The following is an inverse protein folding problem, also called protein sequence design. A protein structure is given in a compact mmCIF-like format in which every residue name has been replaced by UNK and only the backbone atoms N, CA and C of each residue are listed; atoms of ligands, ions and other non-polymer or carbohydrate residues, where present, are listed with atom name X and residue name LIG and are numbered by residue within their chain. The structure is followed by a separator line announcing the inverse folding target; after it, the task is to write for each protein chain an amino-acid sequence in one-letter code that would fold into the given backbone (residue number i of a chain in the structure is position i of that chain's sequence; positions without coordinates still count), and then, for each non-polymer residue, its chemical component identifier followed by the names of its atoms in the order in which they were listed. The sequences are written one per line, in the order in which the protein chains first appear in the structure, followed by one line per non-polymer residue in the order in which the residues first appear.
data_IF_423734538504
#
_entry.id   IF_423734538504
#
_cell.length_a   1.000
_cell.length_b   1.000
_cell.length_c   1.000
_cell.angle_alpha   90.00
_cell.angle_beta   90.00
_cell.angle_gamma   90.00
#
_symmetry.space_group_name_H-M   'P 1'
#
loop_
_entity.id
_entity.type
_entity.pdbx_description
1 polymer ?
#
# COMPACT_ATOMS: atom_id res chain seq x y z
N UNK A 1 72.37 58.62 -42.56
CA UNK A 1 70.98 58.64 -42.36
C UNK A 1 69.90 57.39 -43.33
N UNK A 2 69.58 56.90 -42.83
CA UNK A 2 69.25 56.09 -41.69
C UNK A 2 68.01 55.09 -41.57
N UNK A 3 68.18 53.70 -41.14
CA UNK A 3 66.89 52.97 -41.02
C UNK A 3 66.71 51.90 -42.16
N UNK A 4 66.96 50.57 -41.98
CA UNK A 4 66.34 49.43 -42.05
C UNK A 4 64.90 49.45 -41.40
N UNK A 5 63.97 49.15 -42.23
CA UNK A 5 63.38 48.09 -40.86
C UNK A 5 63.02 46.58 -41.90
N UNK A 6 62.84 45.17 -41.71
CA UNK A 6 62.29 44.06 -42.21
C UNK A 6 61.09 44.16 -41.46
N UNK A 7 59.57 44.21 -41.81
CA UNK A 7 58.32 42.99 -41.46
C UNK A 7 57.76 42.50 -42.49
N UNK A 8 58.69 41.11 -41.79
CA UNK A 8 57.98 40.14 -42.23
C UNK A 8 56.90 39.04 -41.11
N UNK A 9 55.61 39.20 -41.64
CA UNK A 9 54.64 37.93 -41.23
C UNK A 9 54.75 37.27 -39.10
N UNK A 10 53.96 38.10 -38.30
CA UNK A 10 53.26 37.45 -37.48
C UNK A 10 51.97 38.31 -37.35
N UNK A 11 50.92 36.87 -37.93
CA UNK A 11 49.53 36.68 -37.74
C UNK A 11 49.52 35.55 -36.98
N UNK A 12 49.68 35.22 -35.80
CA UNK A 12 50.00 34.31 -34.79
C UNK A 12 47.93 34.20 -34.13
N UNK A 13 47.57 32.95 -34.37
CA UNK A 13 46.49 32.76 -34.12
C UNK A 13 45.77 33.24 -32.89
N UNK A 14 45.14 33.68 -32.39
CA UNK A 14 44.81 33.56 -30.67
C UNK A 14 43.33 32.89 -30.80
N UNK A 15 43.03 31.68 -31.58
CA UNK A 15 41.86 30.72 -31.62
C UNK A 15 42.00 29.41 -31.02
N UNK A 16 42.06 29.23 -29.81
CA UNK A 16 42.26 28.27 -29.09
C UNK A 16 42.45 27.41 -27.55
N UNK A 17 41.43 28.55 -27.12
CA UNK A 17 41.50 28.63 -25.43
C UNK A 17 39.75 28.21 -25.47
N UNK A 18 38.66 28.01 -26.13
CA UNK A 18 37.36 27.65 -25.96
C UNK A 18 36.95 26.28 -26.48
N UNK A 19 38.14 25.82 -27.31
CA UNK A 19 38.30 24.20 -27.64
C UNK A 19 38.71 23.17 -26.36
N UNK A 20 38.93 23.24 -25.56
CA UNK A 20 39.29 22.57 -24.23
C UNK A 20 38.13 22.48 -23.53
N UNK A 21 37.94 23.49 -23.17
CA UNK A 21 37.04 23.52 -22.24
C UNK A 21 35.18 23.08 -22.94
N UNK A 22 35.24 22.87 -24.02
CA UNK A 22 34.33 22.07 -24.86
C UNK A 22 34.24 20.91 -25.39
N UNK A 23 35.14 20.33 -25.37
CA UNK A 23 35.99 18.90 -25.29
C UNK A 23 35.74 18.43 -24.24
N UNK A 24 36.00 18.85 -23.15
CA UNK A 24 36.06 18.41 -21.89
C UNK A 24 34.38 17.79 -21.00
N UNK A 25 33.58 19.17 -21.80
CA UNK A 25 32.40 19.18 -20.99
C UNK A 25 31.61 17.99 -21.73
N UNK A 26 31.86 17.66 -23.42
CA UNK A 26 31.66 16.56 -24.01
C UNK A 26 31.61 15.05 -23.57
N UNK A 27 32.96 14.93 -22.99
CA UNK A 27 33.32 13.42 -22.55
C UNK A 27 33.14 13.39 -20.74
N UNK A 28 32.77 14.59 -20.06
CA UNK A 28 31.92 14.38 -19.14
C UNK A 28 30.05 14.10 -19.48
N UNK A 29 29.82 14.82 -20.33
CA UNK A 29 28.15 14.22 -21.17
C UNK A 29 27.99 13.01 -21.12
N UNK A 30 29.44 12.52 -22.15
CA UNK A 30 28.97 10.93 -22.82
C UNK A 30 29.50 9.84 -21.50
N UNK A 31 30.21 10.26 -20.35
CA UNK A 31 30.15 9.42 -19.08
C UNK A 31 29.00 9.43 -18.53
N UNK A 32 28.40 10.49 -18.27
CA UNK A 32 27.25 10.47 -17.66
C UNK A 32 25.93 10.27 -17.97
N UNK A 33 25.89 10.12 -19.74
CA UNK A 33 24.87 9.63 -20.72
C UNK A 33 25.27 8.20 -20.18
N UNK A 34 26.27 7.42 -20.42
CA UNK A 34 26.31 6.16 -20.34
C UNK A 34 25.91 5.13 -18.79
N UNK A 35 26.40 6.46 -18.07
CA UNK A 35 25.88 5.84 -16.50
C UNK A 35 24.49 5.85 -16.51
N UNK A 36 24.02 7.09 -16.79
CA UNK A 36 22.31 6.74 -16.52
C UNK A 36 21.43 6.35 -17.52
N UNK A 37 21.91 5.54 -18.72
CA UNK A 37 21.28 4.36 -19.64
C UNK A 37 21.11 3.46 -18.61
N UNK A 38 22.08 2.77 -18.17
CA UNK A 38 22.19 1.45 -17.81
C UNK A 38 21.39 1.66 -16.61
N UNK A 39 21.31 2.77 -15.72
CA UNK A 39 20.46 3.01 -14.70
C UNK A 39 18.60 3.60 -14.70
N UNK A 40 18.47 4.22 -16.26
CA UNK A 40 17.31 4.32 -16.21
C UNK A 40 16.27 3.36 -16.62
N UNK A 41 16.82 2.10 -17.34
CA UNK A 41 16.02 0.92 -17.45
C UNK A 41 15.73 -0.35 -16.25
N UNK A 42 16.71 0.06 -15.35
CA UNK A 42 16.68 -0.42 -14.36
C UNK A 42 15.89 -0.27 -12.70
N UNK A 43 16.08 1.01 -12.56
CA UNK A 43 14.67 1.88 -12.06
C UNK A 43 13.68 1.56 -12.35
N UNK A 44 12.80 1.46 -13.51
CA UNK A 44 12.04 1.04 -14.38
C UNK A 44 11.75 -0.24 -14.12
N UNK A 45 12.53 -1.58 -13.85
CA UNK A 45 12.24 -2.49 -13.83
C UNK A 45 11.79 -2.84 -12.25
N UNK A 46 12.28 -1.71 -11.37
CA UNK A 46 12.69 -2.08 -10.13
C UNK A 46 10.87 -1.78 -9.59
N UNK A 47 10.55 -0.42 -10.54
CA UNK A 47 8.96 0.26 -10.20
C UNK A 47 8.04 -0.88 -10.56
N UNK A 48 8.26 -1.33 -11.70
CA UNK A 48 7.27 -2.41 -12.19
C UNK A 48 6.91 -3.68 -11.49
N UNK A 49 8.18 -4.15 -10.67
CA UNK A 49 8.56 -5.28 -9.75
C UNK A 49 7.57 -5.00 -8.24
N UNK A 50 7.81 -3.22 -7.71
CA UNK A 50 6.90 -3.04 -6.67
C UNK A 50 6.01 -2.73 -7.09
N UNK A 51 5.44 -2.08 -8.30
CA UNK A 51 3.49 -2.18 -8.57
C UNK A 51 3.72 -3.86 -8.73
N UNK A 52 4.10 -4.85 -9.03
CA UNK A 52 3.48 -6.28 -9.35
C UNK A 52 3.22 -6.69 -7.75
N UNK A 53 4.50 -6.66 -7.10
CA UNK A 53 4.64 -6.99 -5.62
C UNK A 53 3.38 -6.14 -4.98
N UNK A 54 3.02 -5.08 -5.15
CA UNK A 54 1.83 -4.89 -3.97
C UNK A 54 0.33 -4.55 -4.49
N UNK A 55 0.15 -5.14 -6.08
CA UNK A 55 -1.09 -6.07 -6.41
C UNK A 55 -1.66 -7.04 -6.20
N UNK A 56 -0.99 -7.86 -5.32
CA UNK A 56 -1.10 -8.67 -4.74
C UNK A 56 -1.31 -10.24 -5.72
N UNK A 57 -0.38 -9.87 -7.12
CA UNK A 57 -0.41 -10.74 -8.42
C UNK A 57 0.29 -12.09 -7.68
N UNK A 58 -0.17 -12.93 -8.47
CA UNK A 58 0.30 -14.59 -8.05
C UNK A 58 1.59 -15.11 -7.02
N UNK A 59 1.86 -14.92 -6.02
CA UNK A 59 3.21 -15.25 -5.22
C UNK A 59 4.23 -16.00 -5.89
N UNK A 60 4.21 -16.72 -6.78
CA UNK A 60 4.88 -17.70 -7.71
C UNK A 60 5.41 -16.57 -9.00
N UNK A 61 4.71 -15.72 -9.57
CA UNK A 61 5.24 -14.61 -10.38
C UNK A 61 5.89 -14.27 -10.09
N UNK A 62 5.42 -13.39 -8.81
CA UNK A 62 6.26 -12.45 -8.48
C UNK A 62 7.98 -12.66 -8.42
N UNK A 63 7.84 -13.77 -7.66
CA UNK A 63 8.86 -14.57 -6.96
C UNK A 63 9.80 -14.65 -8.48
N UNK A 64 9.56 -14.83 -9.37
CA UNK A 64 10.25 -15.30 -10.45
C UNK A 64 10.63 -13.70 -11.15
N UNK A 65 9.93 -12.74 -11.13
CA UNK A 65 10.49 -11.30 -11.63
C UNK A 65 10.90 -10.91 -10.60
N UNK A 66 11.13 -11.01 -9.62
CA UNK A 66 11.96 -10.71 -8.20
C UNK A 66 13.78 -11.33 -8.73
N UNK A 67 13.68 -12.51 -8.86
CA UNK A 67 14.78 -13.21 -9.39
C UNK A 67 15.56 -12.50 -10.89
N UNK A 68 14.53 -12.25 -11.77
CA UNK A 68 15.00 -11.54 -12.56
C UNK A 68 15.66 -9.79 -12.67
N UNK A 69 15.03 -9.87 -12.05
CA UNK A 69 15.38 -8.24 -11.51
C UNK A 69 16.78 -8.09 -10.78
N UNK A 70 16.76 -9.17 -9.74
CA UNK A 70 17.98 -9.33 -8.76
C UNK A 70 19.46 -9.39 -10.36
N UNK A 71 18.96 -10.21 -11.24
CA UNK A 71 20.21 -10.72 -12.21
C UNK A 71 20.43 -9.20 -13.02
N UNK A 72 20.06 -8.94 -13.30
CA UNK A 72 19.72 -7.66 -14.03
C UNK A 72 20.78 -6.23 -13.36
N UNK A 73 19.84 -6.36 -12.36
CA UNK A 73 20.88 -5.28 -11.03
C UNK A 73 22.45 -5.79 -10.78
N UNK A 74 22.45 -7.18 -10.71
CA UNK A 74 23.86 -7.48 -10.54
C UNK A 74 24.98 -7.30 -11.90
N UNK A 75 24.37 -7.64 -13.15
CA UNK A 75 25.12 -7.23 -14.44
C UNK A 75 24.96 -6.15 -14.56
N UNK A 76 24.21 -4.93 -14.14
CA UNK A 76 24.20 -3.17 -14.49
C UNK A 76 25.06 -3.05 -13.58
N UNK A 77 25.40 -3.64 -12.28
CA UNK A 77 26.31 -3.55 -11.34
C UNK A 77 27.93 -3.67 -11.60
N UNK A 78 27.88 -4.72 -12.17
CA UNK A 78 28.88 -5.45 -12.96
C UNK A 78 29.67 -4.72 -13.73
N UNK A 79 28.91 -4.06 -14.68
CA UNK A 79 29.20 -3.13 -15.95
C UNK A 79 29.62 -1.94 -15.37
N UNK A 80 29.06 -1.26 -14.17
CA UNK A 80 29.50 -0.31 -14.24
C UNK A 80 30.87 -0.23 -12.77
N UNK A 81 31.02 -1.10 -12.22
CA UNK A 81 32.42 -1.16 -11.84
C UNK A 81 33.24 -1.30 -12.55
N UNK A 82 33.23 -2.13 -13.79
CA UNK A 82 34.17 -2.12 -15.03
C UNK A 82 34.48 -0.44 -15.59
N UNK A 83 33.57 0.32 -15.50
CA UNK A 83 33.57 1.60 -16.27
C UNK A 83 34.84 2.65 -15.06
N UNK A 84 35.68 3.07 -16.04
CA UNK A 84 36.94 4.07 -15.37
C UNK A 84 35.74 5.19 -14.92
N UNK A 85 36.96 5.98 -13.80
CA UNK A 85 36.26 6.75 -13.38
C UNK A 85 36.42 7.98 -14.12
N UNK A 86 35.57 8.91 -14.16
CA UNK A 86 35.65 10.35 -15.21
C UNK A 86 37.00 11.39 -14.57
N UNK A 87 38.11 11.70 -15.28
CA UNK A 87 39.24 12.25 -14.86
C UNK A 87 39.70 11.85 -13.32
N UNK A 88 39.79 10.51 -12.66
CA UNK A 88 39.91 10.17 -11.86
C UNK A 88 39.00 10.56 -10.56
N UNK A 89 38.25 11.13 -10.63
CA UNK A 89 36.95 11.76 -9.82
C UNK A 89 35.65 9.98 -9.66
N UNK A 90 35.91 9.28 -8.47
CA UNK A 90 35.04 7.97 -8.42
C UNK A 90 33.79 8.43 -8.25
N UNK A 91 33.30 9.94 -7.62
CA UNK A 91 32.24 9.40 -6.96
C UNK A 91 30.78 9.34 -7.61
N UNK A 92 30.71 9.73 -8.89
CA UNK A 92 29.34 9.53 -9.67
C UNK A 92 29.34 7.93 -9.39
N UNK A 93 30.40 7.35 -9.75
CA UNK A 93 30.63 5.68 -10.15
C UNK A 93 30.02 5.39 -8.81
N UNK A 94 30.93 5.37 -8.13
CA UNK A 94 30.90 4.85 -6.89
C UNK A 94 29.65 5.10 -5.66
N UNK A 95 28.66 5.89 -6.24
CA UNK A 95 27.43 6.35 -5.58
C UNK A 95 26.10 5.19 -6.50
N UNK A 96 26.85 5.20 -8.06
CA UNK A 96 26.21 4.63 -8.51
C UNK A 96 26.21 2.88 -8.40
N UNK A 97 27.31 2.35 -7.76
CA UNK A 97 27.30 1.23 -7.25
C UNK A 97 26.52 1.39 -5.63
N UNK A 98 26.67 2.06 -4.72
CA UNK A 98 26.02 2.32 -3.74
C UNK A 98 24.43 2.03 -3.70
N UNK A 99 23.71 2.82 -4.71
CA UNK A 99 22.56 2.96 -5.01
C UNK A 99 21.87 1.46 -5.94
N UNK A 100 22.89 0.44 -6.75
CA UNK A 100 22.72 -0.69 -7.18
C UNK A 100 22.73 -1.39 -5.76
N UNK A 101 23.93 -1.41 -4.82
CA UNK A 101 24.18 -2.53 -4.23
C UNK A 101 22.75 -2.65 -3.32
N UNK A 102 22.47 -1.43 -2.29
CA UNK A 102 21.11 -0.82 -1.99
C UNK A 102 19.41 -1.44 -2.19
N UNK A 103 19.82 -1.36 -3.79
CA UNK A 103 19.04 -1.94 -4.30
C UNK A 103 18.72 -3.30 -4.29
N UNK A 104 19.69 -4.46 -4.86
CA UNK A 104 19.92 -4.86 -4.66
C UNK A 104 19.49 -6.08 -3.25
N UNK A 105 19.73 -5.15 -2.21
CA UNK A 105 20.34 -5.37 -0.56
C UNK A 105 18.59 -5.35 -0.29
N UNK A 106 17.57 -4.44 -0.49
CA UNK A 106 16.07 -4.31 -0.60
C UNK A 106 15.71 -5.40 -0.93
N UNK A 107 15.38 -5.57 -2.61
CA UNK A 107 15.02 -6.69 -3.48
C UNK A 107 15.32 -8.33 -3.04
N UNK A 108 16.42 -7.98 -2.94
CA UNK A 108 16.65 -9.36 -2.35
C UNK A 108 16.25 -10.09 -1.13
N UNK A 109 16.68 -8.88 0.06
CA UNK A 109 16.32 -9.81 1.69
C UNK A 109 15.03 -9.06 1.95
N UNK A 110 14.78 -7.58 1.85
CA UNK A 110 13.41 -7.32 2.99
C UNK A 110 12.30 -7.74 1.77
N UNK A 111 12.22 -7.84 0.45
CA UNK A 111 11.17 -7.88 -0.26
C UNK A 111 10.70 -9.55 -0.10
N UNK A 112 11.87 -10.41 -0.02
CA UNK A 112 11.77 -11.78 0.10
C UNK A 112 10.80 -11.95 1.55
N UNK A 113 11.08 -11.74 2.92
CA UNK A 113 10.47 -11.37 3.87
C UNK A 113 8.82 -10.77 3.65
N UNK A 114 8.70 -10.00 3.03
CA UNK A 114 7.70 -8.95 2.46
C UNK A 114 6.58 -10.25 1.74
N UNK A 115 7.05 -11.33 0.86
CA UNK A 115 6.52 -12.24 0.35
C UNK A 115 5.87 -13.01 1.21
N UNK A 116 6.64 -13.66 2.49
CA UNK A 116 6.59 -14.55 3.24
C UNK A 116 5.08 -13.85 4.03
N UNK A 117 4.98 -12.39 4.56
CA UNK A 117 4.49 -11.85 5.15
C UNK A 117 2.75 -11.58 4.45
N UNK A 118 2.54 -11.43 3.57
CA UNK A 118 2.14 -11.54 2.66
C UNK A 118 0.76 -12.39 2.73
N UNK A 119 0.93 -13.73 2.77
CA UNK A 119 0.55 -15.05 2.97
C UNK A 119 -0.46 -15.04 3.84
N UNK A 120 0.08 -14.27 5.06
CA UNK A 120 -0.86 -14.47 6.62
C UNK A 120 -1.20 -12.63 7.22
N UNK A 121 -1.11 -11.88 6.29
CA UNK A 121 -1.27 -10.64 6.41
C UNK A 121 -2.97 -10.35 7.04
N UNK A 122 -3.68 -11.24 5.67
CA UNK A 122 -5.09 -10.50 5.78
C UNK A 122 -5.32 -11.18 7.14
N UNK A 123 -4.58 -12.14 8.17
CA UNK A 123 -5.29 -13.27 9.29
C UNK A 123 -5.94 -12.22 10.00
N UNK A 124 -4.79 -10.97 10.32
CA UNK A 124 -4.81 -10.63 12.03
C UNK A 124 -4.54 -8.85 11.34
N UNK A 125 -4.95 -7.97 12.10
CA UNK A 125 -4.63 -6.42 11.92
C UNK A 125 -3.27 -6.36 12.39
N UNK A 126 -2.98 -7.24 13.28
CA UNK A 126 -1.22 -7.04 13.50
C UNK A 126 -0.18 -7.46 12.30
N UNK A 127 -0.42 -8.37 11.45
CA UNK A 127 0.16 -9.48 10.57
C UNK A 127 -0.28 -8.03 9.26
N UNK A 128 -1.07 -7.66 9.44
CA UNK A 128 -1.32 -6.63 8.26
C UNK A 128 -0.48 -5.36 8.42
N UNK A 129 -0.72 -4.45 9.78
CA UNK A 129 0.46 -3.53 9.66
C UNK A 129 1.71 -3.57 9.87
N UNK A 130 2.51 -4.79 10.62
CA UNK A 130 3.68 -5.46 9.82
C UNK A 130 4.06 -5.82 8.62
N UNK A 131 2.95 -6.43 7.98
CA UNK A 131 3.50 -6.44 6.23
C UNK A 131 3.30 -5.07 5.72
N UNK A 132 2.41 -3.98 6.33
CA UNK A 132 2.75 -3.03 5.24
C UNK A 132 3.57 -2.08 6.17
N UNK A 133 4.11 -2.28 7.25
CA UNK A 133 5.27 -1.18 7.48
C UNK A 133 6.95 -1.29 7.19
N UNK A 134 6.91 -3.42 6.76
CA UNK A 134 7.95 -3.53 6.00
C UNK A 134 8.02 -2.99 4.98
N UNK A 135 6.72 -3.55 3.85
CA UNK A 135 6.33 -2.42 2.41
C UNK A 135 7.28 -0.98 2.61
N UNK A 136 6.72 -0.50 3.63
CA UNK A 136 6.89 1.35 3.72
C UNK A 136 7.80 1.46 4.18
N UNK A 137 9.06 0.20 4.93
CA UNK A 137 10.21 0.47 5.12
C UNK A 137 11.18 0.49 3.57
N UNK A 138 10.70 -1.00 2.92
CA UNK A 138 11.30 -1.11 2.20
C UNK A 138 11.57 -0.52 1.50
N UNK A 139 10.00 0.64 0.90
CA UNK A 139 10.46 1.61 -0.14
C UNK A 139 11.07 2.70 0.06
N UNK A 140 11.01 3.41 1.61
CA UNK A 140 12.10 4.64 2.08
C UNK A 140 13.01 4.10 1.85
N UNK A 141 13.99 2.93 1.90
CA UNK A 141 15.18 2.41 1.38
C UNK A 141 15.73 2.94 0.02
N UNK A 142 14.70 2.28 -1.01
CA UNK A 142 15.10 2.45 -2.40
C UNK A 142 14.96 4.08 -2.67
N UNK A 143 14.19 5.04 -2.23
CA UNK A 143 13.54 6.01 -2.32
C UNK A 143 14.85 7.01 -2.02
N UNK A 144 15.66 6.80 -0.24
CA UNK A 144 16.54 7.33 -0.18
C UNK A 144 17.79 6.87 -0.76
N UNK A 145 17.79 6.17 -1.09
CA UNK A 145 18.94 4.82 -2.67
C UNK A 145 18.86 5.88 -3.56
N UNK A 146 17.85 5.96 -4.16
CA UNK A 146 17.23 6.64 -5.37
C UNK A 146 17.58 8.39 -5.29
N UNK A 147 17.65 9.07 -4.09
CA UNK A 147 18.55 10.69 -3.68
C UNK A 147 19.50 10.52 -3.44
N UNK A 148 20.01 9.75 -2.74
CA UNK A 148 21.58 10.39 -2.76
C UNK A 148 22.50 9.88 -4.23
N UNK A 149 21.75 8.93 -5.50
CA UNK A 149 22.15 8.74 -6.53
C UNK A 149 22.07 10.39 -7.12
N UNK A 150 20.71 10.44 -7.43
CA UNK A 150 20.41 12.14 -7.76
C UNK A 150 21.45 13.11 -7.62
N UNK A 151 21.30 12.82 -6.38
CA UNK A 151 22.63 14.22 -5.58
C UNK A 151 23.90 14.22 -6.72
N UNK A 152 24.30 12.92 -6.40
CA UNK A 152 25.77 12.80 -6.95
C UNK A 152 25.67 13.24 -8.31
N UNK A 153 24.71 12.64 -9.17
CA UNK A 153 23.90 13.20 -10.50
C UNK A 153 24.09 14.52 -11.15
N UNK A 154 23.69 15.18 -10.25
CA UNK A 154 23.24 16.61 -9.72
C UNK A 154 24.65 17.22 -9.36
N UNK A 155 25.39 17.06 -8.85
CA UNK A 155 26.99 17.92 -8.72
C UNK A 155 27.97 17.28 -9.09
N UNK A 156 27.89 16.30 -10.25
CA UNK A 156 28.49 15.85 -10.99
C UNK A 156 28.27 16.87 -12.33
N UNK A 157 27.08 16.82 -12.91
CA UNK A 157 26.65 17.86 -13.77
C UNK A 157 27.26 19.73 -13.47
N UNK A 158 26.73 19.79 -12.00
CA UNK A 158 27.17 21.55 -11.51
C UNK A 158 28.91 21.21 -12.11
N UNK A 159 29.66 20.49 -11.93
CA UNK A 159 30.80 20.23 -11.57
C UNK A 159 31.82 20.23 -13.30
N UNK A 160 30.95 19.82 -14.11
CA UNK A 160 31.29 19.68 -15.47
C UNK A 160 30.49 20.67 -16.28
N UNK A 161 30.10 21.55 -15.68
CA UNK A 161 29.29 22.64 -16.44
C UNK A 161 28.15 22.32 -17.31
N UNK A 162 27.55 21.11 -17.14
CA UNK A 162 26.16 20.32 -17.65
C UNK A 162 25.05 20.98 -17.32
N UNK A 163 24.63 21.42 -18.59
CA UNK A 163 23.18 21.84 -18.37
C UNK A 163 21.72 20.29 -18.31
N UNK A 164 21.39 20.32 -17.18
CA UNK A 164 20.81 19.36 -17.13
C UNK A 164 18.89 19.59 -17.81
N UNK A 165 18.89 19.06 -18.83
CA UNK A 165 17.25 19.45 -19.30
C UNK A 165 16.27 18.21 -18.86
N UNK A 166 15.35 18.92 -19.00
CA UNK A 166 13.69 17.95 -18.49
C UNK A 166 13.78 16.99 -19.55
N UNK A 167 14.05 15.14 -19.57
CA UNK A 167 13.63 13.88 -20.61
C UNK A 167 12.76 13.19 -19.66
N UNK A 168 12.63 11.93 -20.60
CA UNK A 168 11.53 11.10 -20.53
C UNK A 168 11.68 10.68 -19.10
N UNK A 169 13.14 10.16 -18.73
CA UNK A 169 13.39 9.82 -17.06
C UNK A 169 12.88 10.59 -16.11
N UNK A 170 13.07 11.97 -16.73
CA UNK A 170 12.70 12.92 -15.01
C UNK A 170 11.28 12.38 -15.32
N UNK A 171 10.30 12.35 -16.39
CA UNK A 171 9.20 12.10 -16.10
C UNK A 171 8.61 11.04 -15.59
N UNK A 172 9.34 9.99 -15.76
CA UNK A 172 9.18 8.85 -15.34
C UNK A 172 9.59 8.64 -13.65
N UNK A 173 10.56 9.04 -13.07
CA UNK A 173 11.13 9.23 -12.14
C UNK A 173 9.75 10.22 -11.14
N UNK A 174 9.51 11.25 -11.60
CA UNK A 174 8.37 11.99 -10.86
C UNK A 174 6.83 11.26 -10.95
N UNK A 175 6.50 10.44 -11.72
CA UNK A 175 5.39 9.35 -11.79
C UNK A 175 5.43 8.49 -10.53
N UNK A 176 6.72 7.79 -10.49
CA UNK A 176 7.17 6.72 -9.39
C UNK A 176 7.26 7.30 -8.08
N UNK A 177 7.74 8.55 -7.56
CA UNK A 177 8.20 9.28 -6.97
C UNK A 177 5.79 9.58 -6.13
N UNK A 178 5.19 10.32 -6.96
CA UNK A 178 3.87 10.35 -7.27
C UNK A 178 3.01 8.82 -6.65
N UNK A 179 3.45 7.68 -7.76
CA UNK A 179 2.48 6.69 -6.89
C UNK A 179 3.06 5.97 -5.51
N UNK A 180 4.35 6.71 -5.26
CA UNK A 180 4.81 6.05 -4.04
C UNK A 180 3.79 6.94 -2.57
N UNK A 181 4.01 8.23 -3.25
CA UNK A 181 3.11 8.70 -2.61
C UNK A 181 1.92 8.39 -1.92
N UNK A 182 0.90 8.16 -2.81
CA UNK A 182 -0.22 8.04 -2.77
C UNK A 182 -0.41 6.35 -2.12
N UNK A 183 0.79 5.83 -2.30
CA UNK A 183 0.31 4.46 -1.31
C UNK A 183 0.70 3.89 -0.28
N UNK A 184 1.74 4.81 -0.44
CA UNK A 184 1.99 5.22 1.17
C UNK A 184 0.77 5.56 1.98
N UNK A 185 -0.01 7.01 1.21
CA UNK A 185 -0.73 7.39 1.56
C UNK A 185 -2.48 6.46 1.82
N UNK A 186 -2.78 5.40 1.01
CA UNK A 186 -3.81 4.83 0.58
C UNK A 186 -3.39 3.38 2.00
N UNK A 187 -2.10 3.34 2.37
CA UNK A 187 -2.22 2.51 2.90
C UNK A 187 -2.45 2.38 4.76
N UNK A 188 -1.83 3.85 4.57
CA UNK A 188 -2.43 4.75 6.32
C UNK A 188 -4.16 5.05 6.55
N UNK A 189 -4.75 5.00 5.10
CA UNK A 189 -6.25 5.14 5.57
C UNK A 189 -6.88 3.65 5.17
N UNK A 190 -6.12 3.13 4.55
CA UNK A 190 -6.72 0.97 4.75
C UNK A 190 -6.14 0.72 6.12
N UNK A 191 -5.26 0.80 6.57
CA UNK A 191 -5.10 -0.16 7.84
C UNK A 191 -6.22 0.76 9.08
N UNK A 192 -6.56 1.73 9.18
CA UNK A 192 -7.60 1.96 9.39
C UNK A 192 -9.11 1.25 9.76
N UNK A 193 -9.39 0.91 8.10
CA UNK A 193 -10.78 0.92 8.20
C UNK A 193 -10.01 -1.35 8.14
N UNK A 194 -9.11 -1.74 7.76
CA UNK A 194 -8.62 -2.84 7.87
C UNK A 194 -8.88 -3.80 9.28
N UNK A 195 -9.04 -2.38 10.30
CA UNK A 195 -9.00 -2.65 11.32
C UNK A 195 -10.79 -3.39 12.10
N UNK A 196 -11.24 -2.64 11.47
CA UNK A 196 -13.15 -3.18 11.49
C UNK A 196 -13.33 -4.30 10.89
N UNK A 197 -12.48 -4.41 9.07
CA UNK A 197 -13.09 -5.21 9.01
C UNK A 197 -12.74 -6.69 9.40
N UNK A 198 -11.70 -6.91 9.87
CA UNK A 198 -11.23 -8.23 10.67
C UNK A 198 -12.11 -8.25 11.97
N UNK A 199 -12.60 -7.28 12.43
CA UNK A 199 -13.64 -7.27 13.40
C UNK A 199 -15.22 -8.04 13.56
N UNK A 200 -15.43 -7.30 12.29
CA UNK A 200 -16.47 -7.65 11.30
C UNK A 200 -16.42 -9.38 10.54
N UNK A 201 -15.36 -9.68 10.54
CA UNK A 201 -15.42 -11.26 9.88
C UNK A 201 -15.32 -12.00 10.98
N UNK A 202 -15.07 -11.70 12.83
CA UNK A 202 -15.19 -12.82 13.98
C UNK A 202 -16.26 -12.48 14.06
N UNK A 203 -17.06 -11.47 13.87
CA UNK A 203 -18.80 -11.36 14.14
C UNK A 203 -19.54 -12.21 13.08
N UNK A 204 -19.26 -12.06 11.91
CA UNK A 204 -19.92 -13.18 10.95
C UNK A 204 -19.50 -14.64 11.23
N UNK A 205 -17.89 -14.72 11.55
CA UNK A 205 -17.75 -16.33 11.74
C UNK A 205 -18.53 -16.51 13.15
N UNK A 206 -19.13 -15.83 14.30
CA UNK A 206 -19.04 -16.45 15.49
C UNK A 206 -20.60 -16.55 15.17
N UNK A 207 -21.47 -15.71 14.09
CA UNK A 207 -22.60 -15.92 13.58
C UNK A 207 -23.07 -17.06 13.15
N UNK A 208 -22.37 -17.83 12.03
CA UNK A 208 -22.45 -18.52 11.15
C UNK A 208 -22.28 -20.37 12.30
N UNK A 209 -21.52 -19.97 13.72
CA UNK A 209 -21.34 -20.76 14.47
C UNK A 209 -22.86 -20.62 15.79
N UNK A 210 -23.34 -19.87 15.57
CA UNK A 210 -24.17 -19.62 16.48
C UNK A 210 -23.61 -19.45 18.20
N UNK A 211 -22.25 -19.14 17.83
CA UNK A 211 -21.71 -18.73 19.47
C UNK A 211 -22.07 -17.32 20.02
N UNK A 212 -23.27 -17.06 20.33
CA UNK A 212 -23.79 -16.04 21.13
C UNK A 212 -22.58 -15.01 22.01
N UNK A 213 -21.61 -15.79 22.49
CA UNK A 213 -20.78 -15.55 23.32
C UNK A 213 -19.71 -14.25 22.43
N UNK A 214 -19.14 -15.27 21.91
CA UNK A 214 -18.14 -14.68 20.40
C UNK A 214 -18.56 -13.53 19.51
N UNK A 215 -20.10 -13.62 19.67
CA UNK A 215 -20.65 -12.71 18.67
C UNK A 215 -20.59 -11.21 19.50
N UNK A 216 -21.09 -11.46 20.73
CA UNK A 216 -21.28 -10.78 21.91
C UNK A 216 -20.49 -9.86 21.66
N UNK A 217 -19.10 -10.54 22.21
CA UNK A 217 -17.45 -9.69 21.90
C UNK A 217 -17.34 -9.18 20.73
N UNK A 218 -17.20 -9.74 19.80
CA UNK A 218 -16.78 -9.23 18.50
C UNK A 218 -17.71 -8.36 17.82
N UNK A 219 -18.73 -8.28 18.21
CA UNK A 219 -19.46 -6.89 18.03
C UNK A 219 -19.15 -5.78 18.93
N UNK A 220 -18.62 -5.70 19.89
CA UNK A 220 -18.12 -4.46 20.97
C UNK A 220 -17.21 -4.35 20.39
N UNK A 221 -16.15 -5.37 20.09
CA UNK A 221 -14.82 -5.08 19.28
C UNK A 221 -14.66 -4.25 18.00
N UNK A 222 -16.08 -4.64 16.66
CA UNK A 222 -16.24 -3.91 15.72
C UNK A 222 -16.90 -2.39 16.37
N UNK A 223 -17.16 -2.45 17.30
CA UNK A 223 -18.09 -0.77 17.48
C UNK A 223 -16.74 0.14 17.64
N UNK A 224 -16.23 -0.77 18.74
CA UNK A 224 -15.10 -0.05 19.08
C UNK A 224 -13.90 0.21 18.12
N UNK A 225 -13.67 -0.58 17.34
CA UNK A 225 -12.71 -0.08 16.07
C UNK A 225 -13.18 0.64 15.01
N UNK A 226 -14.44 0.62 14.80
CA UNK A 226 -15.17 1.93 14.35
C UNK A 226 -14.99 3.24 14.43
N UNK A 227 -15.19 3.69 15.61
CA UNK A 227 -15.27 4.46 16.34
C UNK A 227 -14.18 5.22 16.46
N UNK A 228 -13.03 4.32 16.83
CA UNK A 228 -11.38 4.77 16.99
C UNK A 228 -10.94 5.19 15.46
N UNK A 229 -11.31 4.85 14.55
CA UNK A 229 -11.47 4.62 12.72
C UNK A 229 -11.76 6.05 12.85
N UNK A 230 -13.41 6.30 13.20
CA UNK A 230 -13.58 7.52 12.56
C UNK A 230 -13.02 8.73 13.47
N UNK A 231 -12.36 8.73 14.75
CA UNK A 231 -11.57 9.57 14.98
C UNK A 231 -10.41 9.48 14.48
N UNK A 232 -9.75 8.62 14.39
CA UNK A 232 -8.32 9.26 13.35
C UNK A 232 -8.85 9.93 12.04
N UNK A 233 -9.51 9.08 11.14
CA UNK A 233 -10.05 9.81 10.14
C UNK A 233 -10.54 11.13 10.03
N UNK A 234 -11.08 11.59 11.44
CA UNK A 234 -11.28 13.13 11.27
C UNK A 234 -10.01 13.84 11.53
N UNK A 235 -9.18 13.55 11.85
CA UNK A 235 -7.72 14.40 12.04
C UNK A 235 -6.83 14.24 10.81
N UNK A 236 -7.26 13.07 10.17
CA UNK A 236 -6.47 12.52 9.19
C UNK A 236 -5.70 13.37 7.85
N UNK A 237 -4.97 13.52 7.31
CA UNK A 237 -5.03 14.87 6.30
C UNK A 237 -5.12 14.44 5.08
N UNK A 238 -5.83 14.75 4.43
CA UNK A 238 -6.01 15.22 2.86
C UNK A 238 -5.01 14.70 1.96
N UNK A 239 -4.90 13.92 0.58
CA UNK A 239 -4.19 14.02 0.09
C UNK A 239 -4.20 14.99 -0.66
N UNK A 240 -3.48 16.11 -0.22
CA UNK A 240 -3.30 17.16 -1.28
C UNK A 240 -4.56 17.56 -0.92
N UNK A 241 -5.47 18.10 -1.97
CA UNK A 241 -6.92 18.64 -1.53
C UNK A 241 -8.00 17.73 -2.09
N UNK A 242 -7.19 16.53 -2.62
CA UNK A 242 -8.81 15.15 -2.28
C UNK A 242 -9.20 14.66 -1.46
N UNK A 243 -10.28 14.33 -0.64
CA UNK A 243 -10.80 13.99 0.61
C UNK A 243 -11.18 12.93 0.47
N UNK A 244 -11.66 12.45 -0.71
CA UNK A 244 -12.63 10.96 -1.21
C UNK A 244 -12.13 10.04 -0.65
N UNK A 245 -10.90 9.22 -0.22
CA UNK A 245 -10.48 8.16 0.04
C UNK A 245 -10.79 8.28 1.49
N UNK A 246 -10.80 9.53 2.19
CA UNK A 246 -11.12 9.89 3.61
C UNK A 246 -12.40 9.27 4.07
N UNK A 247 -13.00 10.30 3.12
CA UNK A 247 -14.95 9.90 2.96
C UNK A 247 -15.20 8.99 2.94
N UNK A 248 -14.60 8.02 2.03
CA UNK A 248 -14.60 6.79 1.92
C UNK A 248 -14.72 6.09 3.34
N UNK A 249 -13.60 6.05 4.00
CA UNK A 249 -13.17 5.25 4.51
C UNK A 249 -14.04 5.90 6.35
N UNK A 250 -14.75 6.68 6.15
CA UNK A 250 -15.96 7.48 6.98
C UNK A 250 -16.97 6.36 6.93
N UNK A 251 -17.51 6.67 5.68
CA UNK A 251 -18.51 5.82 5.15
C UNK A 251 -18.92 4.54 5.55
N UNK A 252 -17.78 3.87 5.65
CA UNK A 252 -17.26 2.13 5.96
C UNK A 252 -17.62 2.45 7.62
N UNK A 253 -16.17 2.89 8.37
CA UNK A 253 -16.69 3.27 9.54
C UNK A 253 -17.92 3.54 10.40
N UNK A 254 -18.70 4.27 10.06
CA UNK A 254 -20.23 4.86 9.94
C UNK A 254 -21.04 3.72 10.11
N UNK A 255 -21.02 3.39 9.23
CA UNK A 255 -21.50 1.81 8.42
C UNK A 255 -21.89 0.67 9.96
N UNK A 256 -19.95 0.07 10.21
CA UNK A 256 -19.69 -0.42 10.79
C UNK A 256 -20.41 -0.56 12.41
N UNK A 257 -19.90 1.21 12.75
CA UNK A 257 -20.29 1.45 13.96
C UNK A 257 -21.75 1.13 14.01
N UNK A 258 -22.70 1.65 13.48
CA UNK A 258 -23.94 1.82 12.82
C UNK A 258 -25.12 0.06 13.00
N UNK A 259 -23.75 -1.32 12.26
CA UNK A 259 -24.28 -2.12 11.81
C UNK A 259 -23.86 -2.88 13.40
N UNK A 260 -22.98 -2.61 14.05
CA UNK A 260 -22.30 -3.07 15.40
C UNK A 260 -23.28 -2.63 16.50
N UNK A 261 -23.20 -1.43 16.86
CA UNK A 261 -24.67 -0.54 17.80
C UNK A 261 -25.80 -1.15 18.20
N UNK A 262 -26.63 -1.76 16.48
CA UNK A 262 -27.96 -2.15 16.06
C UNK A 262 -28.38 -2.86 16.18
N UNK A 263 -27.51 -3.19 14.61
CA UNK A 263 -28.40 -4.68 13.93
C UNK A 263 -27.62 -5.90 14.07
N UNK A 264 -26.36 -5.90 14.73
CA UNK A 264 -25.72 -7.43 15.58
C UNK A 264 -26.77 -7.53 16.68
N UNK A 265 -27.30 -6.73 17.92
CA UNK A 265 -28.18 -6.65 18.61
C UNK A 265 -28.82 -7.18 18.57
N UNK A 266 -29.98 -7.00 18.05
CA UNK A 266 -31.06 -7.53 17.36
C UNK A 266 -30.87 -9.22 16.61
N UNK A 267 -30.36 -9.23 16.01
CA UNK A 267 -29.27 -10.69 15.10
C UNK A 267 -29.83 -11.59 16.73
N UNK A 268 -28.71 -10.90 18.01
CA UNK A 268 -28.48 -11.90 19.35
C UNK A 268 -29.87 -11.81 19.98
N UNK A 269 -30.49 -10.98 20.19
CA UNK A 269 -31.86 -11.30 20.58
C UNK A 269 -32.86 -11.84 19.70
N UNK A 270 -32.94 -12.43 18.51
CA UNK A 270 -33.62 -12.98 18.16
C UNK A 270 -32.98 -14.48 18.18
N UNK A 271 -31.42 -15.12 18.47
CA UNK A 271 -31.10 -16.34 18.58
C UNK A 271 -31.03 -16.24 20.45
N UNK A 272 -31.27 -15.43 21.27
CA UNK A 272 -31.75 -15.99 22.75
C UNK A 272 -33.27 -16.21 22.73
N UNK A 273 -34.20 -15.41 22.22
CA UNK A 273 -35.76 -16.04 21.68
C UNK A 273 -35.64 -17.21 21.42
N UNK A 274 -35.12 -17.32 20.50
CA UNK A 274 -34.91 -19.07 19.69
C UNK A 274 -34.27 -20.16 20.76
N UNK A 275 -33.79 -20.37 21.39
CA UNK A 275 -33.07 -20.40 22.03
C UNK A 275 -33.89 -21.14 23.52
N UNK A 276 -34.51 -19.73 23.89
CA UNK A 276 -35.70 -19.97 24.69
C UNK A 276 -36.87 -20.61 24.05
N UNK A 277 -36.94 -20.30 22.85
CA UNK A 277 -38.45 -21.14 22.30
C UNK A 277 -37.76 -22.81 22.24
N UNK A 278 -36.80 -22.99 21.94
CA UNK A 278 -36.33 -24.22 21.64
C UNK A 278 -36.32 -25.37 23.25
N UNK A 279 -35.85 -24.53 24.18
CA UNK A 279 -36.08 -25.57 25.57
C UNK A 279 -36.92 -25.79 25.74
N UNK A 280 -38.21 -24.71 25.54
CA UNK A 280 -39.92 -25.25 26.28
C UNK A 280 -40.69 -25.76 25.29
N UNK A 281 -40.05 -26.09 23.88
CA UNK A 281 -40.27 -26.73 22.91
C UNK A 281 -39.95 -28.88 23.64
N UNK A 282 -38.62 -28.41 23.40
CA UNK A 282 -38.33 -29.62 24.10
C UNK A 282 -38.70 -30.06 24.94
N UNK A 283 -39.48 -29.46 26.41
CA UNK A 283 -39.99 -29.77 27.48
C UNK A 283 -41.24 -30.21 27.34
N UNK A 284 -41.74 -29.17 26.12
CA UNK A 284 -43.45 -29.88 25.80
C UNK A 284 -43.59 -31.04 25.86
N UNK A 285 -42.62 -31.81 24.62
CA UNK A 285 -42.40 -33.08 23.87
C UNK A 285 -41.67 -34.04 24.61
N UNK A 286 -41.09 -34.19 25.63
CA UNK A 286 -41.23 -34.75 26.77
C UNK A 286 -41.51 -35.08 27.86
N UNK A 287 -42.58 -34.22 28.06
CA UNK A 287 -43.22 -34.39 29.04
C UNK A 287 -44.76 -34.89 28.97
N UNK A 288 -45.40 -35.80 30.29
CA UNK A 288 -46.78 -36.45 29.35
C UNK A 288 -47.81 -35.22 29.88
N UNK A 289 -48.48 -34.99 28.93
CA UNK A 289 -49.50 -33.72 29.27
C UNK A 289 -50.46 -33.45 30.87
N UNK A 290 -50.30 -34.71 31.21
CA UNK A 290 -51.00 -34.66 32.51
C UNK A 290 -49.85 -34.05 33.72
N UNK A 291 -48.32 -34.05 33.25
CA UNK A 291 -47.39 -33.69 33.77
C UNK A 291 -46.98 -31.89 34.01
N UNK A 292 -47.51 -31.50 32.85
CA UNK A 292 -47.30 -30.14 32.50
C UNK A 292 -48.54 -29.25 33.13
N UNK A 293 -47.66 -27.79 34.08
CA UNK A 293 -48.70 -27.08 34.47
C UNK A 293 -48.98 -26.07 33.14
N UNK A 294 -49.93 -25.21 33.94
CA UNK A 294 -50.77 -23.90 32.86
C UNK A 294 -49.62 -23.12 32.77
N UNK A 295 -48.69 -22.95 33.69
CA UNK A 295 -47.61 -21.72 33.79
C UNK A 295 -46.81 -22.51 33.00
N UNK A 296 -46.25 -23.11 32.47
CA UNK A 296 -45.39 -24.20 31.39
C UNK A 296 -45.93 -23.70 29.85
N UNK A 297 -47.41 -24.14 29.91
CA UNK A 297 -48.49 -24.12 28.99
C UNK A 297 -48.01 -22.74 28.67
N UNK A 298 -48.52 -21.75 28.85
CA UNK A 298 -48.17 -20.44 29.06
C UNK A 298 -47.00 -19.58 28.84
N UNK A 299 -46.08 -20.01 29.41
CA UNK A 299 -44.21 -19.70 29.10
C UNK A 299 -44.63 -20.02 27.88
N UNK A 300 -44.27 -21.41 27.41
CA UNK A 300 -44.49 -21.49 25.73
C UNK A 300 -45.06 -21.29 24.77
N UNK A 301 -46.46 -20.92 25.33
CA UNK A 301 -47.06 -19.80 24.04
C UNK A 301 -46.66 -18.91 23.62
N UNK A 302 -46.22 -18.05 24.80
CA UNK A 302 -45.70 -16.60 25.06
C UNK A 302 -44.34 -16.91 24.17
N UNK A 303 -43.39 -17.50 24.04
CA UNK A 303 -42.38 -18.10 24.04
C UNK A 303 -42.49 -18.18 22.18
N UNK A 304 -43.57 -18.91 21.74
CA UNK A 304 -44.08 -19.25 20.28
C UNK A 304 -44.13 -17.70 19.32
N UNK A 305 -45.54 -16.94 20.52
CA UNK A 305 -45.66 -15.73 20.05
C UNK A 305 -44.53 -14.80 19.63
N UNK A 306 -43.60 -14.93 20.71
CA UNK A 306 -42.56 -13.68 20.37
C UNK A 306 -41.27 -14.13 19.83
N UNK A 307 -40.95 -15.37 19.41
CA UNK A 307 -40.47 -16.12 18.30
C UNK A 307 -41.04 -15.61 17.21
N UNK A 308 -42.30 -16.22 16.49
CA UNK A 308 -42.79 -16.15 15.51
C UNK A 308 -42.55 -14.84 14.71
N UNK A 309 -42.67 -13.70 15.80
CA UNK A 309 -42.90 -12.44 15.17
C UNK A 309 -41.18 -11.98 15.41
N UNK A 310 -40.19 -12.30 15.66
CA UNK A 310 -39.25 -11.55 15.07
C UNK A 310 -38.81 -12.67 13.82
N UNK A 311 -39.23 -13.58 13.39
CA UNK A 311 -38.89 -14.17 12.02
C UNK A 311 -38.70 -13.18 11.18
N UNK A 312 -40.10 -12.26 10.59
CA UNK A 312 -39.63 -11.53 9.62
C UNK A 312 -39.14 -10.13 10.20
N UNK A 313 -38.79 -9.96 11.24
CA UNK A 313 -37.85 -8.72 11.54
C UNK A 313 -36.48 -9.18 11.13
N UNK A 314 -36.47 -9.92 11.82
CA UNK A 314 -34.55 -10.87 10.98
C UNK A 314 -34.56 -11.23 10.01
N UNK A 315 -35.28 -11.91 9.01
CA UNK A 315 -35.09 -11.69 7.52
C UNK A 315 -34.91 -10.28 6.88
N UNK A 316 -35.68 -9.52 7.38
CA UNK A 316 -35.81 -8.50 6.62
C UNK A 316 -34.55 -7.91 7.33
N UNK A 317 -33.78 -7.46 8.57
CA UNK A 317 -32.65 -7.03 9.05
C UNK A 317 -31.60 -7.79 8.73
N UNK A 318 -31.19 -8.75 8.13
CA UNK A 318 -30.38 -9.83 7.48
C UNK A 318 -29.96 -9.28 6.14
N UNK A 319 -31.29 -9.29 5.71
CA UNK A 319 -31.06 -8.88 3.74
C UNK A 319 -30.52 -7.50 3.98
N UNK A 320 -31.11 -6.77 4.32
CA UNK A 320 -30.90 -5.57 4.58
C UNK A 320 -29.28 -5.13 5.10
N UNK A 321 -29.07 -5.46 6.21
CA UNK A 321 -27.47 -5.52 6.64
C UNK A 321 -26.69 -6.34 5.40
N UNK A 322 -26.94 -7.20 4.85
CA UNK A 322 -26.17 -7.67 4.00
C UNK A 322 -26.03 -6.94 2.45
N UNK A 323 -27.27 -6.54 2.18
CA UNK A 323 -27.06 -5.72 0.90
C UNK A 323 -26.29 -4.64 1.46
N UNK A 324 -26.06 -3.89 2.30
CA UNK A 324 -25.83 -2.67 2.78
C UNK A 324 -24.32 -2.92 2.62
N UNK A 325 -23.78 -4.00 3.49
CA UNK A 325 -22.23 -4.35 3.45
C UNK A 325 -21.94 -4.32 1.90
N UNK A 326 -21.99 -4.84 1.27
CA UNK A 326 -21.82 -5.03 -0.23
C UNK A 326 -21.71 -3.47 -0.53
N UNK A 327 -23.01 -2.55 -0.77
CA UNK A 327 -22.95 -1.50 -1.23
C UNK A 327 -21.71 -0.43 -0.51
N UNK A 328 -21.26 -1.18 0.89
CA UNK A 328 -20.03 0.20 1.14
C UNK A 328 -18.77 -0.59 0.75
N UNK A 329 -18.30 -1.84 0.84
CA UNK A 329 -17.64 -2.20 0.22
C UNK A 329 -17.40 -2.37 -1.04
N UNK A 330 -18.25 -2.09 -1.94
CA UNK A 330 -17.98 -1.51 -3.22
C UNK A 330 -17.71 -0.20 -3.57
N UNK A 331 -18.33 0.52 -2.69
CA UNK A 331 -17.85 2.09 -2.48
C UNK A 331 -16.61 2.06 -2.46
N UNK A 332 -16.00 1.23 -1.43
CA UNK A 332 -14.55 1.71 -0.68
C UNK A 332 -13.63 1.58 -1.87
N UNK A 333 -13.73 0.03 -2.22
CA UNK A 333 -13.09 -0.29 -3.81
C UNK A 333 -12.89 0.62 -4.57
N UNK A 334 -14.02 0.81 -5.12
CA UNK A 334 -14.49 2.25 -6.50
C UNK A 334 -13.54 3.39 -5.93
N UNK A 335 -13.36 3.95 -4.49
CA UNK A 335 -12.97 5.09 -4.25
C UNK A 335 -11.15 4.51 -4.19
N UNK A 336 -10.75 3.87 -3.59
CA UNK A 336 -9.63 3.24 -4.03
C UNK A 336 -8.65 3.20 -5.37
N UNK A 337 -9.88 2.84 -6.66
CA UNK A 337 -9.66 2.62 -7.75
C UNK A 337 -9.27 4.16 -8.44
N UNK A 338 -10.27 5.07 -7.96
CA UNK A 338 -10.36 6.18 -8.58
C UNK A 338 -9.37 7.11 -7.69
N UNK A 339 -8.66 6.44 -6.71
CA UNK A 339 -7.95 7.60 -6.20
C UNK A 339 -6.53 7.07 -6.75
N UNK A 340 -6.23 5.36 -7.13
CA UNK A 340 -4.51 5.40 -7.31
C UNK A 340 -5.25 6.11 -9.00
N UNK A 341 -6.20 5.91 -9.76
CA UNK A 341 -6.16 6.43 -11.14
C UNK A 341 -5.66 8.31 -11.70
N UNK A 342 -6.40 8.76 -9.99
CA UNK A 342 -5.46 10.26 -10.28
C UNK A 342 -4.62 10.63 -9.71
N UNK A 343 -3.71 9.45 -8.66
CA UNK A 343 -2.38 10.27 -8.52
C UNK A 343 -1.41 9.31 -8.63
N UNK A 344 -1.61 8.27 -9.21
CA UNK A 344 -0.54 6.65 -9.86
C UNK A 344 -0.49 6.75 -11.20
#
# INVERSE_FOLDING_TARGET
MHYVSRFFYAFFLIIGINSLSAQNTQAAVDYMSTMNEHLGDIKGETWRYLKAATQGKSARRVESKRQQLISELQDVRSNISKTSTFEGDPNLRDEALNYLGLTITVIKGDFEKILDMEEIAERSYDDMEAFLLAKDLANAKLDSAAEIFSKAQTDFAARNNITLVEGEQSKRDEKIAKASKALKYYNEIYLITFKATVQESYVLDALNRNDLISLEQSTNALDLAAKEGLEKLKTAEKFGSDPKLILAAQQLMEFYSLEASRDFPKIVDFYLRKDKFDKLAAMMETKKQKDLTQEEVDAYNQAVNDYNKMIPQFNTLTERSNEKRGQMLDRWNKRVEEFFEIHA
#
